data_IF_435557768334
#
_entry.id   IF_435557768334
#
_cell.length_a   1.000
_cell.length_b   1.000
_cell.length_c   1.000
_cell.angle_alpha   90.00
_cell.angle_beta   90.00
_cell.angle_gamma   90.00
#
_symmetry.space_group_name_H-M   'P 1'
#
loop_
_entity.id
_entity.type
_entity.pdbx_description
1 polymer ?
#
# COMPACT_ATOMS: atom_id res chain seq x y z
N UNK A 1 118.49 -22.73 -67.91
CA UNK A 1 117.81 -22.08 -66.53
C UNK A 1 118.20 -22.35 -65.26
N UNK A 2 117.85 -21.70 -64.20
CA UNK A 2 117.82 -21.59 -62.90
C UNK A 2 119.35 -21.34 -62.39
N UNK A 3 120.21 -20.54 -61.65
CA UNK A 3 121.36 -20.23 -61.10
C UNK A 3 120.89 -20.61 -59.52
N UNK A 4 121.58 -21.71 -59.46
CA UNK A 4 122.04 -22.63 -57.60
C UNK A 4 122.47 -20.96 -57.23
N UNK A 5 121.50 -20.97 -55.88
CA UNK A 5 121.86 -19.89 -55.06
C UNK A 5 123.02 -20.50 -53.93
N UNK A 6 123.60 -19.45 -53.48
CA UNK A 6 124.60 -19.32 -52.62
C UNK A 6 124.62 -20.32 -51.02
N UNK A 7 125.02 -20.74 -50.09
CA UNK A 7 125.11 -20.76 -48.83
C UNK A 7 124.79 -19.94 -48.15
N UNK A 8 123.64 -20.06 -47.50
CA UNK A 8 123.63 -19.29 -45.60
C UNK A 8 124.45 -19.32 -44.99
N UNK A 9 125.33 -18.61 -44.19
CA UNK A 9 125.85 -18.68 -43.41
C UNK A 9 125.04 -19.06 -42.00
N UNK A 10 124.15 -19.16 -41.65
CA UNK A 10 123.31 -19.37 -40.24
C UNK A 10 123.22 -20.72 -39.81
N UNK A 11 123.65 -21.55 -40.57
CA UNK A 11 123.39 -23.26 -40.30
C UNK A 11 124.93 -23.56 -39.58
N UNK A 12 125.55 -23.15 -39.86
CA UNK A 12 127.88 -23.11 -39.49
C UNK A 12 127.46 -22.52 -38.30
N UNK A 13 127.01 -21.53 -38.14
CA UNK A 13 126.81 -20.68 -36.94
C UNK A 13 126.56 -21.71 -35.75
N UNK A 14 125.05 -21.95 -35.85
CA UNK A 14 123.96 -22.60 -35.06
C UNK A 14 124.65 -23.92 -34.64
N UNK A 15 125.17 -24.65 -35.72
CA UNK A 15 126.44 -26.14 -35.39
C UNK A 15 127.08 -25.59 -34.14
N UNK A 16 127.84 -24.44 -34.65
CA UNK A 16 128.68 -24.35 -34.24
C UNK A 16 128.28 -23.66 -32.51
N UNK A 17 127.25 -23.40 -32.03
CA UNK A 17 127.08 -23.13 -31.02
C UNK A 17 126.33 -23.96 -30.04
N UNK A 18 125.84 -25.07 -30.70
CA UNK A 18 124.83 -26.38 -30.28
C UNK A 18 126.25 -27.34 -29.85
N UNK A 19 127.17 -27.23 -30.99
CA UNK A 19 128.23 -28.24 -30.48
C UNK A 19 129.12 -27.55 -29.26
N UNK A 20 129.27 -26.20 -29.07
CA UNK A 20 130.48 -25.71 -27.77
C UNK A 20 129.51 -24.92 -26.76
N UNK A 21 127.74 -25.24 -27.22
CA UNK A 21 127.03 -25.21 -25.47
C UNK A 21 127.21 -26.50 -24.84
N UNK A 22 128.04 -25.79 -23.67
CA UNK A 22 128.00 -27.17 -22.75
C UNK A 22 126.66 -27.40 -22.55
N UNK A 23 126.63 -29.21 -22.62
CA UNK A 23 124.71 -29.87 -22.16
C UNK A 23 124.66 -29.09 -21.06
N UNK A 24 123.01 -28.37 -20.95
CA UNK A 24 122.74 -27.79 -20.10
C UNK A 24 122.49 -29.05 -18.80
N UNK A 25 123.13 -29.36 -17.98
CA UNK A 25 122.97 -30.20 -16.65
C UNK A 25 122.40 -28.84 -15.92
N UNK A 26 121.23 -29.83 -15.08
CA UNK A 26 120.43 -28.89 -14.41
C UNK A 26 121.19 -28.63 -12.95
N UNK A 27 121.76 -27.64 -12.18
CA UNK A 27 122.51 -27.69 -11.18
C UNK A 27 122.21 -28.88 -10.10
N UNK A 28 121.17 -29.62 -9.91
CA UNK A 28 120.50 -30.52 -9.36
C UNK A 28 120.88 -32.36 -9.70
N UNK A 29 120.99 -31.68 -11.22
CA UNK A 29 121.61 -33.03 -12.01
C UNK A 29 123.28 -33.33 -12.22
N UNK A 30 123.62 -31.98 -11.26
CA UNK A 30 124.70 -32.03 -11.59
C UNK A 30 125.46 -32.47 -9.78
N UNK A 31 124.78 -31.89 -8.93
CA UNK A 31 125.07 -32.23 -7.56
C UNK A 31 124.46 -33.93 -7.10
N UNK A 32 123.90 -34.44 -8.37
CA UNK A 32 123.34 -36.20 -7.73
C UNK A 32 124.88 -36.73 -8.79
N UNK A 33 125.16 -36.23 -9.62
CA UNK A 33 126.23 -36.94 -10.53
C UNK A 33 127.52 -36.67 -9.80
N UNK A 34 128.03 -35.62 -9.86
CA UNK A 34 129.39 -35.70 -9.12
C UNK A 34 129.60 -35.69 -7.38
N UNK A 35 128.24 -35.18 -6.33
CA UNK A 35 128.86 -35.68 -5.42
C UNK A 35 128.24 -36.61 -4.66
N UNK A 36 127.43 -37.74 -5.55
CA UNK A 36 126.53 -38.93 -5.22
C UNK A 36 125.27 -38.94 -4.77
N UNK A 37 125.06 -37.59 -4.30
CA UNK A 37 123.54 -37.30 -3.63
C UNK A 37 122.32 -37.18 -3.94
N UNK A 38 121.54 -38.20 -2.91
CA UNK A 38 120.30 -38.29 -3.55
C UNK A 38 119.73 -37.01 -3.81
N UNK A 39 118.71 -37.01 -4.46
CA UNK A 39 117.91 -35.46 -4.95
C UNK A 39 117.17 -35.24 -3.96
N UNK A 40 117.24 -35.61 -2.55
CA UNK A 40 115.91 -35.33 -1.12
C UNK A 40 117.38 -34.70 -0.64
N UNK A 41 118.99 -34.58 -0.59
CA UNK A 41 120.02 -34.48 -0.43
C UNK A 41 120.32 -33.25 -1.12
N UNK A 42 120.10 -33.23 -2.31
CA UNK A 42 120.77 -31.92 -2.80
C UNK A 42 119.20 -30.51 -2.42
N UNK A 43 120.31 -29.56 -2.47
CA UNK A 43 119.69 -27.83 -2.24
C UNK A 43 118.37 -27.88 -2.78
N UNK A 44 117.83 -27.74 -3.61
CA UNK A 44 116.49 -28.16 -4.64
C UNK A 44 115.46 -29.04 -3.82
N UNK A 45 116.41 -30.29 -3.44
CA UNK A 45 115.51 -31.45 -2.67
C UNK A 45 114.78 -31.00 -1.46
N UNK A 46 115.93 -30.56 -0.80
CA UNK A 46 115.70 -29.86 0.63
C UNK A 46 114.60 -28.33 0.93
N UNK A 47 115.01 -27.55 -0.48
CA UNK A 47 113.75 -26.76 -0.36
C UNK A 47 112.64 -27.05 -0.80
N UNK A 48 112.45 -27.77 -1.18
CA UNK A 48 111.03 -28.44 -2.16
C UNK A 48 110.44 -29.50 -0.93
N UNK A 49 111.01 -29.75 -0.02
CA UNK A 49 110.72 -30.58 1.31
C UNK A 49 109.99 -29.73 2.06
N UNK A 50 110.76 -28.70 2.16
CA UNK A 50 110.22 -27.42 3.00
C UNK A 50 109.08 -26.81 2.50
N UNK A 51 109.22 -26.30 1.47
CA UNK A 51 107.85 -25.82 0.60
C UNK A 51 106.71 -27.00 1.06
N UNK A 52 106.95 -27.95 1.10
CA UNK A 52 105.69 -29.60 1.13
C UNK A 52 105.33 -29.24 2.59
N UNK A 53 105.98 -29.08 3.21
CA UNK A 53 105.90 -29.06 4.77
C UNK A 53 105.37 -28.17 5.02
N UNK A 54 105.26 -26.67 4.64
CA UNK A 54 105.02 -25.58 4.75
C UNK A 54 103.66 -25.70 4.48
N UNK A 55 103.42 -26.11 3.05
CA UNK A 55 102.21 -26.40 2.54
C UNK A 55 101.40 -27.23 3.24
N UNK A 56 101.56 -28.70 3.75
CA UNK A 56 100.88 -29.13 4.60
C UNK A 56 100.41 -28.75 5.59
N UNK A 57 101.67 -27.48 6.51
CA UNK A 57 100.68 -26.80 7.46
C UNK A 57 100.22 -26.01 7.15
N UNK A 58 100.16 -25.40 6.30
CA UNK A 58 98.97 -24.47 5.95
C UNK A 58 97.37 -25.25 5.52
N UNK A 59 97.46 -26.21 4.92
CA UNK A 59 96.52 -27.23 4.74
C UNK A 59 95.90 -27.69 6.08
N UNK A 60 96.76 -27.87 6.88
CA UNK A 60 96.07 -28.63 8.12
C UNK A 60 95.82 -27.15 9.06
N UNK A 61 95.76 -26.38 9.10
CA UNK A 61 95.54 -25.02 9.59
C UNK A 61 94.27 -24.61 9.05
N UNK A 62 94.24 -24.95 7.58
CA UNK A 62 92.92 -24.68 6.63
C UNK A 62 91.59 -25.35 7.01
N UNK A 63 91.95 -26.74 6.86
CA UNK A 63 91.21 -27.73 7.62
C UNK A 63 90.47 -27.44 9.10
N UNK A 64 91.53 -27.26 9.97
CA UNK A 64 90.97 -26.87 11.05
C UNK A 64 90.00 -25.76 11.18
N UNK A 65 90.19 -25.00 10.42
CA UNK A 65 89.96 -23.81 10.49
C UNK A 65 88.68 -23.80 9.49
N UNK A 66 88.36 -24.43 8.50
CA UNK A 66 86.53 -24.89 8.30
C UNK A 66 86.49 -25.79 8.83
N UNK A 67 87.26 -26.55 9.91
CA UNK A 67 86.10 -27.50 11.17
C UNK A 67 85.39 -26.77 11.72
N UNK A 68 86.41 -25.97 12.68
CA UNK A 68 86.46 -24.85 13.25
C UNK A 68 84.52 -23.71 13.19
N UNK A 69 84.99 -23.63 11.78
CA UNK A 69 83.77 -22.41 11.35
C UNK A 69 82.85 -23.30 10.65
N UNK A 70 82.58 -24.76 10.24
CA UNK A 70 81.61 -25.69 10.20
C UNK A 70 80.43 -25.71 11.54
N UNK A 71 81.51 -25.84 12.47
CA UNK A 71 80.75 -26.08 13.68
C UNK A 71 80.11 -24.53 14.59
N UNK A 72 80.95 -23.63 14.06
CA UNK A 72 80.02 -22.24 14.63
C UNK A 72 78.64 -22.05 13.65
N UNK A 73 78.73 -22.77 12.66
CA UNK A 73 77.62 -22.59 11.33
C UNK A 73 76.56 -23.31 11.92
N UNK A 74 77.14 -24.11 12.29
CA UNK A 74 75.89 -25.58 12.61
C UNK A 74 74.88 -25.21 14.11
N UNK A 75 75.91 -24.61 14.75
CA UNK A 75 75.39 -23.88 16.23
C UNK A 75 74.70 -22.50 16.00
N UNK A 76 74.89 -22.11 15.06
CA UNK A 76 74.09 -20.93 14.98
C UNK A 76 72.92 -20.81 13.90
N UNK A 77 72.82 -22.36 13.26
CA UNK A 77 71.96 -23.05 12.35
C UNK A 77 71.08 -23.42 13.78
N UNK A 78 71.07 -23.61 14.50
CA UNK A 78 70.52 -25.04 15.81
C UNK A 78 69.89 -23.53 16.42
N UNK A 79 69.98 -22.53 16.74
CA UNK A 79 69.88 -21.43 17.52
C UNK A 79 68.95 -20.93 16.85
N UNK A 80 69.35 -20.13 15.45
CA UNK A 80 68.42 -20.07 14.72
C UNK A 80 66.87 -20.49 13.96
N UNK A 81 67.02 -22.05 14.41
CA UNK A 81 66.11 -22.59 14.20
C UNK A 81 64.67 -22.47 15.38
N UNK A 82 65.67 -22.52 16.84
CA UNK A 82 65.01 -22.65 17.81
C UNK A 82 63.79 -21.11 18.23
N UNK A 83 64.87 -20.44 18.01
CA UNK A 83 64.08 -19.16 17.88
C UNK A 83 63.09 -18.37 16.77
N UNK A 84 63.19 -19.36 15.36
CA UNK A 84 62.18 -19.51 14.59
C UNK A 84 60.73 -20.71 15.20
N UNK A 85 61.25 -21.13 15.97
CA UNK A 85 60.13 -22.39 16.85
C UNK A 85 59.46 -21.88 17.94
N UNK A 86 60.57 -20.54 18.37
CA UNK A 86 59.72 -20.05 19.23
C UNK A 86 58.45 -18.74 18.97
N UNK A 87 59.24 -17.73 17.98
CA UNK A 87 57.98 -17.02 17.31
C UNK A 87 56.98 -17.76 16.61
N UNK A 88 57.11 -19.04 15.88
CA UNK A 88 55.82 -19.45 15.88
C UNK A 88 55.47 -20.04 16.46
N UNK A 89 55.44 -20.53 17.44
CA UNK A 89 54.53 -21.06 18.78
C UNK A 89 53.96 -19.41 18.82
N UNK A 90 54.67 -18.37 19.50
CA UNK A 90 54.00 -17.00 19.85
C UNK A 90 53.65 -16.64 18.58
N UNK A 91 53.51 -16.85 17.63
CA UNK A 91 52.60 -16.18 16.90
C UNK A 91 51.62 -17.24 16.43
N UNK A 92 51.11 -18.38 16.83
CA UNK A 92 50.10 -19.11 16.82
C UNK A 92 48.95 -18.65 18.23
N UNK A 93 49.52 -18.89 19.17
CA UNK A 93 48.97 -18.25 20.39
C UNK A 93 48.62 -17.01 20.52
N UNK A 94 49.15 -15.88 19.53
CA UNK A 94 48.80 -14.69 19.29
C UNK A 94 47.60 -14.79 18.46
N UNK A 95 47.45 -15.60 17.67
CA UNK A 95 46.51 -15.93 16.44
C UNK A 95 44.90 -16.57 16.74
N UNK A 96 45.83 -17.71 17.69
CA UNK A 96 44.33 -18.41 18.19
C UNK A 96 43.52 -17.17 19.61
N UNK A 97 44.23 -16.57 20.21
CA UNK A 97 43.81 -15.58 20.68
C UNK A 97 42.96 -14.59 19.89
N UNK A 98 43.64 -13.58 19.39
CA UNK A 98 42.46 -12.83 18.33
C UNK A 98 41.07 -13.64 17.99
N UNK A 99 41.52 -14.58 17.50
CA UNK A 99 40.53 -15.84 16.51
C UNK A 99 39.15 -15.79 17.85
N UNK A 100 39.69 -16.11 19.25
CA UNK A 100 38.69 -16.04 20.15
C UNK A 100 37.89 -14.86 20.37
N UNK A 101 38.84 -13.73 20.13
CA UNK A 101 38.21 -12.38 20.46
C UNK A 101 37.31 -12.18 19.71
N UNK A 102 37.75 -12.49 18.62
CA UNK A 102 36.55 -12.09 16.94
C UNK A 102 35.37 -12.85 17.17
N UNK A 103 35.84 -14.41 17.43
CA UNK A 103 34.04 -15.36 17.79
C UNK A 103 33.37 -14.74 18.65
N UNK A 104 33.93 -14.24 19.88
CA UNK A 104 32.95 -13.91 21.08
C UNK A 104 32.49 -12.51 20.66
N UNK A 105 33.13 -11.35 20.37
CA UNK A 105 32.49 -10.46 19.19
C UNK A 105 31.58 -10.50 18.52
N UNK A 106 31.61 -11.84 17.65
CA UNK A 106 30.66 -12.41 16.76
C UNK A 106 29.58 -12.53 17.15
N UNK A 107 29.45 -13.54 18.25
CA UNK A 107 28.66 -13.98 18.88
C UNK A 107 27.81 -13.15 19.85
N UNK A 108 28.90 -12.23 20.63
CA UNK A 108 27.77 -10.85 21.51
C UNK A 108 26.77 -10.04 20.34
N UNK A 109 27.67 -9.56 19.05
CA UNK A 109 26.71 -8.79 17.97
C UNK A 109 25.65 -9.95 17.65
N UNK A 110 25.72 -11.00 17.07
CA UNK A 110 24.63 -11.71 16.70
C UNK A 110 23.56 -11.64 18.04
N UNK A 111 23.67 -11.87 19.37
CA UNK A 111 22.71 -11.45 20.21
C UNK A 111 21.92 -10.82 19.98
N UNK A 112 23.12 -9.22 20.22
CA UNK A 112 22.28 -8.21 20.24
C UNK A 112 21.49 -7.50 19.49
N UNK A 113 22.30 -8.50 18.14
CA UNK A 113 21.29 -8.38 16.82
C UNK A 113 19.72 -9.45 16.63
N UNK A 114 19.86 -10.26 17.91
CA UNK A 114 18.31 -10.83 17.81
C UNK A 114 17.85 -10.22 18.86
N UNK A 115 18.08 -9.68 19.80
CA UNK A 115 17.24 -9.38 20.87
C UNK A 115 17.06 -7.67 20.46
N UNK A 116 16.93 -7.43 19.81
CA UNK A 116 17.15 -5.95 18.76
C UNK A 116 16.22 -6.99 18.02
N UNK A 117 15.38 -7.76 17.34
CA UNK A 117 14.57 -7.75 16.04
C UNK A 117 13.56 -8.30 16.88
N UNK A 118 13.85 -8.94 18.24
CA UNK A 118 12.86 -9.25 19.23
C UNK A 118 12.30 -8.04 19.46
N UNK A 119 12.68 -7.40 20.00
CA UNK A 119 12.07 -6.02 20.70
C UNK A 119 11.50 -5.17 19.69
N UNK A 120 12.15 -4.97 18.42
CA UNK A 120 11.06 -4.56 17.20
C UNK A 120 9.70 -5.43 17.08
N UNK A 121 10.16 -6.25 16.85
CA UNK A 121 9.21 -7.27 16.66
C UNK A 121 7.69 -7.09 17.51
N UNK A 122 8.29 -7.44 18.84
CA UNK A 122 6.96 -7.19 20.04
C UNK A 122 6.21 -5.90 19.72
N UNK A 123 7.38 -4.31 19.85
CA UNK A 123 6.87 -3.13 19.49
C UNK A 123 5.71 -3.26 18.46
N UNK A 124 6.11 -3.98 16.92
CA UNK A 124 5.81 -3.94 15.83
C UNK A 124 3.82 -4.79 16.05
N UNK A 125 4.06 -5.86 16.99
CA UNK A 125 2.51 -6.42 17.30
C UNK A 125 2.15 -5.48 17.74
N UNK A 126 2.49 -4.99 19.33
CA UNK A 126 1.89 -4.20 19.96
C UNK A 126 1.40 -2.56 19.33
N UNK A 127 1.91 -2.41 18.12
CA UNK A 127 1.29 -1.17 17.28
C UNK A 127 -0.09 -2.00 16.51
N UNK A 128 -0.15 -3.15 16.04
CA UNK A 128 -0.80 -3.63 15.42
C UNK A 128 -1.78 -3.85 15.83
N UNK A 129 -1.55 -4.66 16.95
CA UNK A 129 -2.92 -4.95 18.42
C UNK A 129 -3.37 -3.58 18.26
N UNK A 130 -2.63 -2.46 18.80
CA UNK A 130 -3.43 -1.14 19.36
C UNK A 130 -4.11 -0.49 17.98
N UNK A 131 -3.90 -0.21 16.62
CA UNK A 131 -4.50 0.31 15.49
C UNK A 131 -5.32 -1.00 15.30
N UNK A 132 -5.40 -2.07 15.47
CA UNK A 132 -7.05 -3.09 15.16
C UNK A 132 -7.95 -2.46 16.25
N UNK A 133 -7.82 -2.85 17.42
CA UNK A 133 -8.25 -2.19 18.83
C UNK A 133 -9.04 -0.60 18.20
N UNK A 134 -8.17 -0.22 17.80
CA UNK A 134 -8.45 1.93 17.54
C UNK A 134 -9.77 1.23 16.24
N UNK A 135 -9.31 0.51 15.23
CA UNK A 135 -9.97 0.19 14.05
C UNK A 135 -11.77 -0.41 14.80
N UNK A 136 -11.25 -1.25 15.47
CA UNK A 136 -12.82 -2.18 15.98
C UNK A 136 -13.42 -1.12 16.79
N UNK A 137 -13.08 0.33 17.46
CA UNK A 137 -13.56 1.26 18.41
C UNK A 137 -14.21 1.56 17.31
N UNK A 138 -13.83 2.43 16.23
CA UNK A 138 -14.46 3.19 15.04
C UNK A 138 -15.59 2.59 14.75
N UNK A 139 -15.20 1.26 14.47
CA UNK A 139 -15.97 0.49 13.39
C UNK A 139 -17.65 0.62 14.66
N UNK A 140 -17.42 0.10 15.91
CA UNK A 140 -18.54 -0.10 17.00
C UNK A 140 -19.47 1.43 17.06
N UNK A 141 -18.34 2.37 16.95
CA UNK A 141 -19.10 4.05 17.27
C UNK A 141 -19.87 4.27 15.76
N UNK A 142 -19.16 3.59 14.75
CA UNK A 142 -20.22 4.01 13.27
C UNK A 142 -21.25 2.94 13.34
N UNK A 143 -21.39 1.88 13.72
CA UNK A 143 -22.14 0.92 13.85
C UNK A 143 -23.65 1.41 14.98
N UNK A 144 -23.28 2.10 15.96
CA UNK A 144 -24.24 2.55 16.94
C UNK A 144 -24.25 4.15 16.37
N UNK A 145 -23.79 4.84 15.97
CA UNK A 145 -24.10 5.86 15.07
C UNK A 145 -25.51 5.79 13.90
N UNK A 146 -24.70 4.63 13.14
CA UNK A 146 -25.53 4.07 12.46
C UNK A 146 -27.17 3.43 12.45
N UNK A 147 -27.23 3.08 13.87
CA UNK A 147 -28.10 2.14 14.48
C UNK A 147 -29.64 3.50 14.93
N UNK A 148 -28.34 4.49 15.78
CA UNK A 148 -29.09 5.92 16.18
C UNK A 148 -29.90 6.46 14.67
N UNK A 149 -28.95 6.68 13.88
CA UNK A 149 -29.75 7.06 12.95
C UNK A 149 -30.98 6.43 12.28
N UNK A 150 -30.91 5.18 12.23
CA UNK A 150 -32.11 4.34 12.10
C UNK A 150 -32.86 4.53 12.85
N UNK A 151 -33.21 4.21 14.21
CA UNK A 151 -33.99 4.55 15.34
C UNK A 151 -34.80 5.80 15.22
N UNK A 152 -34.10 6.77 14.49
CA UNK A 152 -34.43 8.33 14.73
C UNK A 152 -35.43 8.44 13.28
N UNK A 153 -34.91 7.93 12.04
CA UNK A 153 -35.58 7.58 10.95
C UNK A 153 -36.86 7.01 11.05
N UNK A 154 -37.03 5.93 12.05
CA UNK A 154 -38.09 5.16 12.06
C UNK A 154 -38.89 5.58 13.19
N UNK A 155 -38.77 6.52 14.11
CA UNK A 155 -39.21 7.50 15.00
C UNK A 155 -40.01 8.08 14.40
N UNK A 156 -39.25 9.08 13.50
CA UNK A 156 -39.94 10.30 12.77
C UNK A 156 -41.13 9.67 11.50
N UNK A 157 -40.80 8.00 11.16
CA UNK A 157 -41.85 7.75 9.93
C UNK A 157 -43.39 6.94 10.92
N UNK A 158 -42.74 6.48 12.21
CA UNK A 158 -43.81 6.37 12.81
C UNK A 158 -44.87 7.54 13.13
N UNK A 159 -44.32 8.83 13.29
CA UNK A 159 -44.60 10.19 13.93
C UNK A 159 -45.16 10.20 12.01
N UNK A 160 -45.13 10.60 11.25
CA UNK A 160 -45.75 11.01 9.82
C UNK A 160 -46.59 9.94 9.92
N UNK A 161 -46.22 8.70 9.91
CA UNK A 161 -47.87 7.64 10.23
C UNK A 161 -49.09 7.80 10.57
N UNK A 162 -48.62 8.54 12.01
CA UNK A 162 -49.49 9.11 13.08
C UNK A 162 -50.27 9.84 12.76
N UNK A 163 -49.40 11.04 12.18
CA UNK A 163 -49.67 12.24 11.63
C UNK A 163 -50.89 11.79 10.37
N UNK A 164 -50.85 11.23 9.57
CA UNK A 164 -51.42 11.04 8.43
C UNK A 164 -52.96 10.22 8.59
N UNK A 165 -52.34 9.24 9.83
CA UNK A 165 -53.53 8.56 9.92
C UNK A 165 -54.96 9.20 11.08
N UNK A 166 -54.69 10.23 11.73
CA UNK A 166 -55.26 11.63 12.78
C UNK A 166 -55.62 12.74 11.47
N UNK A 167 -54.91 12.75 10.50
CA UNK A 167 -55.41 13.78 9.55
C UNK A 167 -56.68 13.16 8.65
N UNK A 168 -56.38 11.86 8.30
CA UNK A 168 -57.38 11.15 7.35
C UNK A 168 -58.39 11.13 7.98
N UNK A 169 -58.56 10.42 9.41
CA UNK A 169 -59.53 10.15 10.26
C UNK A 169 -60.01 11.79 10.22
N UNK A 170 -59.43 12.51 11.09
CA UNK A 170 -60.19 14.07 10.88
C UNK A 170 -60.79 14.23 9.46
N UNK A 171 -60.53 14.49 8.56
CA UNK A 171 -61.21 14.63 7.12
C UNK A 171 -62.39 13.95 7.32
N UNK A 172 -62.19 12.42 7.38
CA UNK A 172 -63.36 11.64 7.03
C UNK A 172 -64.46 12.34 7.79
N UNK A 173 -63.88 12.61 9.08
CA UNK A 173 -65.22 12.69 10.16
C UNK A 173 -65.35 14.43 9.66
N UNK A 174 -65.28 15.25 9.04
CA UNK A 174 -65.91 16.13 8.36
C UNK A 174 -66.47 16.25 7.19
N UNK A 175 -65.72 15.12 6.58
CA UNK A 175 -66.57 14.69 5.28
C UNK A 175 -68.07 14.25 5.60
N UNK A 176 -67.86 12.88 6.41
CA UNK A 176 -68.99 12.27 6.85
C UNK A 176 -69.84 13.67 7.36
N UNK A 177 -69.63 14.48 8.31
CA UNK A 177 -70.53 15.44 8.98
C UNK A 177 -71.38 16.44 7.81
N UNK A 178 -70.42 16.60 6.57
CA UNK A 178 -70.80 17.31 5.68
C UNK A 178 -71.78 16.70 4.66
N UNK A 179 -71.50 15.18 4.38
CA UNK A 179 -72.54 14.49 3.60
C UNK A 179 -74.34 14.48 4.65
N UNK A 180 -73.71 14.00 5.72
CA UNK A 180 -75.22 14.29 6.88
C UNK A 180 -75.84 15.92 6.52
N UNK A 181 -75.15 17.13 6.89
CA UNK A 181 -76.00 18.45 6.46
C UNK A 181 -76.48 18.29 5.24
N UNK A 182 -75.32 18.02 3.88
CA UNK A 182 -76.12 17.93 2.37
C UNK A 182 -77.00 16.80 2.59
N UNK A 183 -77.15 16.06 2.97
CA UNK A 183 -78.57 15.34 2.98
C UNK A 183 -79.90 15.59 3.76
N UNK A 184 -79.35 15.91 4.55
CA UNK A 184 -80.77 16.74 5.33
C UNK A 184 -81.27 17.98 4.20
N UNK A 185 -80.38 18.74 3.86
CA UNK A 185 -80.78 19.97 3.07
C UNK A 185 -81.47 19.40 2.08
N UNK A 186 -80.80 18.39 1.58
CA UNK A 186 -81.72 17.66 0.25
C UNK A 186 -83.15 17.10 1.02
N UNK A 187 -83.64 16.82 1.89
CA UNK A 187 -84.74 16.09 2.77
C UNK A 187 -85.76 17.58 2.90
N UNK A 188 -84.96 18.35 3.14
CA UNK A 188 -85.90 19.85 3.50
C UNK A 188 -86.22 20.36 2.05
N UNK A 189 -85.53 20.65 1.05
CA UNK A 189 -85.49 21.01 -0.36
C UNK A 189 -87.03 20.27 -0.67
N UNK A 190 -86.90 18.54 -0.43
CA UNK A 190 -87.77 18.09 -0.54
C UNK A 190 -89.15 18.00 0.08
N UNK A 191 -89.11 18.68 0.76
CA UNK A 191 -89.96 18.71 1.64
C UNK A 191 -90.79 20.09 1.17
N UNK A 192 -89.96 20.93 0.96
CA UNK A 192 -90.18 22.48 0.69
C UNK A 192 -91.22 22.43 -0.70
N UNK A 193 -90.67 21.66 -1.82
CA UNK A 193 -90.99 21.19 -3.10
C UNK A 193 -92.27 20.63 -2.90
N UNK A 194 -92.78 19.65 -2.07
CA UNK A 194 -94.00 19.00 -2.03
C UNK A 194 -95.15 19.99 -1.26
N UNK A 195 -94.61 21.09 -0.28
CA UNK A 195 -95.59 22.27 0.01
C UNK A 195 -95.74 23.03 -0.89
N UNK A 196 -94.90 23.49 -2.11
CA UNK A 196 -94.60 24.16 -2.82
C UNK A 196 -96.01 24.06 -3.98
N UNK A 197 -95.61 22.53 -4.55
CA UNK A 197 -97.04 22.03 -5.29
C UNK A 197 -98.36 21.15 -4.53
N UNK A 198 -98.54 21.79 -3.09
CA UNK A 198 -99.78 21.93 -2.42
C UNK A 198 -100.11 23.28 -2.63
N UNK A 199 -99.68 24.07 -1.93
CA UNK A 199 -99.45 25.57 -2.13
C UNK A 199 -100.24 25.93 -3.84
N UNK A 200 -99.22 25.46 -4.61
CA UNK A 200 -100.02 25.55 -5.95
C UNK A 200 -101.15 25.36 -6.73
N UNK A 201 -101.21 23.75 -6.10
CA UNK A 201 -102.33 23.26 -6.35
C UNK A 201 -104.06 23.52 -5.92
N UNK A 202 -103.84 24.41 -4.62
CA UNK A 202 -104.29 24.95 -4.14
C UNK A 202 -105.03 26.23 -4.17
N UNK A 203 -104.27 27.07 -5.13
CA UNK A 203 -103.91 28.16 -5.79
C UNK A 203 -104.57 27.75 -7.17
N UNK A 204 -104.49 27.19 -7.87
CA UNK A 204 -105.23 26.29 -9.25
C UNK A 204 -106.71 26.51 -8.84
N UNK A 205 -107.11 25.33 -7.52
CA UNK A 205 -108.56 25.12 -7.39
C UNK A 205 -108.74 26.71 -6.89
N UNK A 206 -108.24 27.57 -6.58
CA UNK A 206 -109.37 28.93 -6.55
C UNK A 206 -109.43 29.65 -7.45
N UNK A 207 -108.48 29.74 -8.29
CA UNK A 207 -108.46 30.21 -9.66
C UNK A 207 -109.95 29.89 -10.44
N UNK A 208 -109.45 28.33 -10.58
CA UNK A 208 -110.53 27.32 -11.35
C UNK A 208 -112.42 28.01 -10.71
N UNK A 209 -111.94 27.72 -9.26
CA UNK A 209 -113.41 28.75 -8.62
C UNK A 209 -113.82 29.69 -9.05
N UNK A 210 -112.76 30.74 -9.20
CA UNK A 210 -112.86 32.32 -9.38
C UNK A 210 -113.83 32.40 -10.99
N UNK A 211 -112.98 31.57 -11.65
CA UNK A 211 -113.50 31.35 -13.43
C UNK A 211 -114.98 30.77 -13.39
N UNK A 212 -115.19 29.90 -12.73
CA UNK A 212 -116.49 29.28 -12.39
C UNK A 212 -117.52 30.31 -12.20
N UNK A 213 -117.14 31.06 -11.00
CA UNK A 213 -118.04 32.18 -10.80
C UNK A 213 -118.47 33.11 -11.88
N UNK A 214 -116.85 33.49 -12.62
CA UNK A 214 -117.15 34.62 -13.27
C UNK A 214 -118.23 34.26 -14.55
N UNK A 215 -117.85 32.91 -15.15
CA UNK A 215 -118.97 32.58 -16.33
C UNK A 215 -120.41 32.33 -15.74
N UNK A 216 -120.93 31.88 -14.64
CA UNK A 216 -122.15 32.07 -13.98
C UNK A 216 -122.76 33.24 -14.36
N UNK A 217 -122.24 34.74 -14.24
CA UNK A 217 -122.79 35.94 -14.53
C UNK A 217 -124.36 35.63 -15.62
N UNK A 218 -125.15 35.90 -14.75
CA UNK A 218 -126.89 36.09 -15.35
C UNK A 218 -126.36 36.61 -16.82
N UNK A 219 -126.30 35.47 -18.37
CA UNK A 219 -126.67 35.95 -19.42
C UNK A 219 -128.31 36.00 -19.39
N UNK A 220 -128.63 37.35 -19.60
CA UNK A 220 -130.08 37.56 -20.33
C UNK A 220 -130.71 36.29 -21.30
N UNK A 221 -131.66 35.77 -21.00
CA UNK A 221 -132.61 34.73 -21.80
C UNK A 221 -132.54 35.17 -23.34
N UNK A 222 -132.62 36.55 -23.62
CA UNK A 222 -132.78 37.14 -24.79
C UNK A 222 -131.67 37.06 -25.48
N UNK A 223 -130.37 37.40 -24.96
CA UNK A 223 -129.10 37.39 -25.72
C UNK A 223 -128.78 39.12 -25.42
N UNK A 224 -130.05 39.58 -25.29
CA UNK A 224 -129.37 41.27 -24.52
C UNK A 224 -128.67 41.87 -23.24
N UNK A 225 -128.23 42.95 -23.38
CA UNK A 225 -127.24 43.19 -21.61
C UNK A 225 -128.80 44.08 -21.14
N UNK A 226 -129.41 43.58 -19.94
CA UNK A 226 -130.48 44.19 -19.13
C UNK A 226 -129.75 45.30 -18.87
N UNK A 227 -131.32 46.50 -18.86
CA UNK A 227 -130.81 48.06 -18.71
C UNK A 227 -132.01 48.29 -17.73
N UNK A 228 -131.37 48.98 -16.97
CA UNK A 228 -132.50 49.79 -15.79
C UNK A 228 -133.20 50.40 -16.79
N UNK A 229 -134.75 50.15 -16.32
CA UNK A 229 -135.93 51.44 -16.11
C UNK A 229 -136.08 52.58 -15.49
N UNK A 230 -136.75 53.60 -16.15
CA UNK A 230 -136.76 54.52 -15.20
C UNK A 230 -137.18 54.58 -13.60
N UNK A 231 -138.48 53.48 -13.38
CA UNK A 231 -138.53 53.02 -12.49
C UNK A 231 -137.49 51.98 -11.57
N UNK A 232 -136.34 51.93 -12.17
CA UNK A 232 -134.86 51.18 -10.95
C UNK A 232 -135.21 49.50 -11.29
N UNK A 233 -136.03 49.25 -12.12
CA UNK A 233 -136.24 47.88 -12.42
C UNK A 233 -135.35 47.30 -13.52
N UNK A 234 -134.85 45.76 -13.26
CA UNK A 234 -133.74 45.78 -14.64
C UNK A 234 -134.98 44.76 -15.52
N UNK A 235 -134.46 45.31 -17.08
CA UNK A 235 -135.39 44.90 -17.83
C UNK A 235 -134.64 44.09 -18.70
N UNK A 236 -135.33 43.00 -19.60
CA UNK A 236 -134.17 41.84 -20.66
C UNK A 236 -135.50 42.19 -21.44
N UNK A 237 -134.50 42.63 -22.19
CA UNK A 237 -135.67 42.65 -24.30
C UNK A 237 -136.97 42.94 -23.64
N UNK A 238 -137.41 44.48 -22.86
CA UNK A 238 -138.65 44.90 -22.83
C UNK A 238 -139.89 44.22 -22.41
N UNK A 239 -139.19 42.88 -21.68
CA UNK A 239 -140.68 42.50 -20.99
C UNK A 239 -140.00 42.73 -19.76
N UNK A 240 -140.51 42.96 -18.34
CA UNK A 240 -140.42 43.16 -16.95
C UNK A 240 -140.35 41.81 -17.09
N UNK A 241 -139.06 41.44 -16.10
CA UNK A 241 -138.60 39.69 -15.79
C UNK A 241 -138.43 39.39 -14.56
N UNK A 242 -137.92 40.59 -13.51
CA UNK A 242 -137.70 40.77 -12.19
C UNK A 242 -137.82 42.07 -11.32
N UNK A 243 -138.41 41.59 -10.14
CA UNK A 243 -137.94 43.23 -9.31
C UNK A 243 -136.70 43.60 -8.91
N UNK A 244 -136.34 44.61 -8.46
CA UNK A 244 -135.13 44.61 -7.75
C UNK A 244 -134.39 43.94 -6.61
N UNK A 245 -135.75 43.20 -5.76
CA UNK A 245 -135.50 42.36 -4.98
C UNK A 245 -135.33 41.03 -5.28
N UNK A 246 -135.67 40.15 -6.49
CA UNK A 246 -135.63 39.37 -6.87
C UNK A 246 -134.32 39.02 -7.60
N UNK A 247 -133.40 40.04 -8.34
CA UNK A 247 -132.01 39.76 -8.99
C UNK A 247 -131.04 39.86 -7.72
N UNK A 248 -131.21 40.43 -6.43
CA UNK A 248 -129.98 39.81 -5.21
C UNK A 248 -130.26 39.18 -4.74
N UNK A 249 -131.73 38.25 -4.53
CA UNK A 249 -131.01 36.62 -4.22
C UNK A 249 -130.48 36.14 -5.13
N UNK A 250 -130.71 36.02 -6.41
CA UNK A 250 -129.81 35.01 -7.38
C UNK A 250 -128.78 35.30 -7.78
N UNK A 251 -127.88 36.63 -7.20
CA UNK A 251 -126.83 36.78 -7.85
C UNK A 251 -125.59 36.70 -6.14
N UNK A 252 -126.32 36.46 -5.29
CA UNK A 252 -125.78 36.43 -4.13
C UNK A 252 -125.44 34.96 -3.77
#
# INVERSE_FOLDING_TARGET
MAPFRKNSPKMESFMEDLMNEKPFTPPVAKDMVDEGKSFAETAAGKQLQGELLMMKEKLEAAEKEMKDNLAKFQQKEKALSEEMEKTKKEAKERQEKLEKDLDEKMEKMAQEARDQREADAKKLKDMQNKSDEERRQMQRDADKRASDLQDRHERERRELMASQTNASSGGTDQLARLEKLINSTRKMRTEDAKELKRLQNRLDRTNNARATIATKRLKCPTGKLYKKNRDGDWVCGGKHFLSAKEYKRRAS
#
